data_IF_810187068194
#
_entry.id   IF_810187068194
#
_cell.length_a   1.000
_cell.length_b   1.000
_cell.length_c   1.000
_cell.angle_alpha   90.00
_cell.angle_beta   90.00
_cell.angle_gamma   90.00
#
_symmetry.space_group_name_H-M   'P 1'
#
loop_
_entity.id
_entity.type
_entity.pdbx_description
1 polymer ?
#
# COMPACT_ATOMS: atom_id res chain seq x y z
N UNK A 1 13.47 6.29 7.31
CA UNK A 1 12.16 6.78 6.91
C UNK A 1 12.25 8.13 8.31
N UNK A 2 13.12 8.84 8.68
CA UNK A 2 12.93 9.88 9.68
C UNK A 2 13.11 11.04 9.30
N UNK A 3 12.36 11.94 9.97
CA UNK A 3 11.88 13.53 9.62
C UNK A 3 10.81 13.32 8.45
N UNK A 4 9.73 13.43 9.32
CA UNK A 4 8.62 13.84 9.11
C UNK A 4 7.27 13.41 9.46
N UNK A 5 7.15 12.98 10.52
CA UNK A 5 6.60 12.14 11.21
C UNK A 5 5.52 13.03 12.37
N UNK A 6 5.86 14.28 12.46
CA UNK A 6 5.70 15.40 13.48
C UNK A 6 3.71 16.06 12.93
N UNK A 7 3.43 15.46 11.62
CA UNK A 7 2.00 15.83 10.65
C UNK A 7 1.57 14.94 10.07
N UNK A 8 1.65 13.91 10.80
CA UNK A 8 0.68 12.78 9.73
C UNK A 8 -0.79 12.59 10.56
N UNK A 9 -1.67 12.35 10.17
CA UNK A 9 -2.97 11.77 10.65
C UNK A 9 -2.37 10.57 11.20
N UNK A 10 -3.62 10.50 11.87
CA UNK A 10 -3.16 8.71 12.84
C UNK A 10 -3.94 7.54 11.56
N UNK A 11 -4.83 8.44 10.81
CA UNK A 11 -4.98 7.13 9.29
C UNK A 11 -4.09 6.89 8.50
N UNK A 12 -3.15 8.18 8.29
CA UNK A 12 -2.00 7.52 7.59
C UNK A 12 -1.08 6.78 7.90
N UNK A 13 -0.77 7.08 9.20
CA UNK A 13 0.03 5.85 10.00
C UNK A 13 -0.37 4.32 10.07
N UNK A 14 -1.32 4.31 10.10
CA UNK A 14 -2.37 3.11 9.89
C UNK A 14 -1.95 2.16 8.57
N UNK A 15 -2.21 2.86 7.74
CA UNK A 15 -1.79 2.55 6.37
C UNK A 15 -0.39 2.09 5.81
N UNK A 16 0.42 3.01 6.34
CA UNK A 16 1.70 2.95 6.36
C UNK A 16 2.04 1.83 7.02
N UNK A 17 1.68 1.24 8.61
CA UNK A 17 2.13 0.01 9.10
C UNK A 17 1.25 -1.04 8.22
N UNK A 18 0.03 -0.58 8.04
CA UNK A 18 -0.25 -1.82 7.21
C UNK A 18 0.54 -2.39 5.67
N UNK A 19 1.10 -1.53 4.81
CA UNK A 19 2.27 -1.46 3.76
C UNK A 19 3.74 -2.38 4.22
N UNK A 20 3.69 -1.38 5.12
CA UNK A 20 4.89 -1.99 6.17
C UNK A 20 5.12 -3.42 6.79
N UNK A 21 4.15 -4.14 7.45
CA UNK A 21 3.78 -5.30 7.40
C UNK A 21 3.60 -5.94 6.02
N UNK A 22 2.63 -5.76 5.42
CA UNK A 22 2.83 -6.53 4.33
C UNK A 22 4.18 -6.81 3.69
N UNK A 23 5.05 -5.76 3.62
CA UNK A 23 6.40 -5.84 2.90
C UNK A 23 7.21 -6.72 3.80
N UNK A 24 7.23 -7.28 5.48
CA UNK A 24 8.04 -8.00 5.85
C UNK A 24 7.42 -9.45 6.15
N UNK A 25 6.13 -9.40 5.52
CA UNK A 25 5.48 -10.67 4.69
C UNK A 25 6.36 -11.64 4.12
N UNK A 26 6.46 -10.61 2.94
CA UNK A 26 6.32 -10.67 1.17
C UNK A 26 7.93 -12.09 1.92
N UNK A 27 8.53 -11.54 1.92
CA UNK A 27 9.87 -12.35 2.35
C UNK A 27 9.68 -13.89 2.91
N UNK A 28 8.57 -13.93 4.02
CA UNK A 28 8.18 -15.31 4.49
C UNK A 28 6.81 -15.95 4.04
N UNK A 29 6.57 -15.11 2.52
CA UNK A 29 5.58 -16.23 1.66
C UNK A 29 6.38 -16.65 0.65
N UNK A 30 7.72 -16.05 0.24
CA UNK A 30 8.42 -16.32 -1.20
C UNK A 30 9.01 -17.18 -0.12
N UNK A 31 9.75 -17.90 0.82
CA UNK A 31 10.39 -18.95 1.32
C UNK A 31 9.38 -20.05 1.91
N UNK A 32 8.25 -19.59 2.00
CA UNK A 32 7.26 -20.59 2.38
C UNK A 32 5.91 -21.84 1.15
N UNK A 33 6.75 -21.11 0.17
CA UNK A 33 5.87 -21.36 -1.28
C UNK A 33 4.80 -21.15 -1.23
N UNK A 34 4.21 -20.04 -0.39
CA UNK A 34 2.70 -19.64 -0.49
C UNK A 34 2.38 -18.42 -1.14
N UNK A 35 3.33 -18.46 -2.52
CA UNK A 35 2.36 -16.96 -3.35
C UNK A 35 1.45 -16.71 -3.45
N UNK A 36 0.54 -17.86 -3.49
CA UNK A 36 -0.95 -17.83 -4.11
C UNK A 36 -1.70 -16.87 -2.72
N UNK A 37 -1.26 -17.07 -1.71
CA UNK A 37 -1.45 -16.60 -0.34
C UNK A 37 -1.33 -15.57 0.15
N UNK A 38 0.16 -15.10 -0.75
CA UNK A 38 0.14 -13.62 -0.16
C UNK A 38 -0.68 -12.63 -1.45
N UNK A 39 -0.84 -13.12 -2.70
CA UNK A 39 -1.15 -12.66 -3.72
C UNK A 39 -3.07 -12.35 -3.16
N UNK A 40 -3.65 -13.08 -2.29
CA UNK A 40 -4.79 -13.11 -1.53
C UNK A 40 -4.85 -11.72 -0.42
N UNK A 41 -4.16 -11.38 0.20
CA UNK A 41 -3.53 -10.90 1.28
C UNK A 41 -3.71 -9.87 0.90
N UNK A 42 -2.41 -9.51 -0.29
CA UNK A 42 -2.34 -8.43 -0.70
C UNK A 42 -3.42 -7.70 -1.33
N UNK A 43 -4.45 -8.38 -2.53
CA UNK A 43 -5.77 -7.82 -2.62
C UNK A 43 -6.57 -7.91 -1.73
N UNK A 44 -6.78 -8.04 -0.42
CA UNK A 44 -7.59 -8.07 0.49
C UNK A 44 -7.42 -6.88 1.25
N UNK A 45 -5.77 -6.33 0.92
CA UNK A 45 -5.68 -4.99 1.86
C UNK A 45 -6.09 -4.29 1.13
N UNK A 46 -5.11 -3.99 -0.48
CA UNK A 46 -6.01 -3.56 -1.38
C UNK A 46 -7.17 -2.46 -1.34
N UNK A 47 -8.44 -3.68 -1.46
CA UNK A 47 -9.85 -3.37 -1.22
C UNK A 47 -9.96 -2.86 -0.19
N UNK A 48 -10.02 -3.84 1.10
CA UNK A 48 -10.60 -3.64 1.94
C UNK A 48 -10.12 -2.09 3.17
N UNK A 49 -8.64 -2.79 2.82
CA UNK A 49 -8.07 -1.37 3.88
C UNK A 49 -7.71 -0.28 3.23
N UNK A 50 -7.20 -0.09 1.42
CA UNK A 50 -7.18 0.96 1.17
C UNK A 50 -8.37 1.23 0.29
N UNK A 51 -9.19 0.91 -0.24
CA UNK A 51 -9.94 1.45 -1.25
C UNK A 51 -11.36 1.69 -0.31
N UNK A 52 -11.83 0.65 0.56
CA UNK A 52 -12.87 1.07 1.00
C UNK A 52 -12.77 1.81 2.37
N UNK A 53 -11.10 2.01 3.12
CA UNK A 53 -10.92 2.54 4.28
C UNK A 53 -10.63 4.20 4.18
N UNK A 54 -9.30 3.66 3.74
CA UNK A 54 -8.41 4.94 3.56
C UNK A 54 -8.30 6.04 2.29
N UNK A 55 -8.89 5.62 1.14
CA UNK A 55 -9.44 6.30 0.30
C UNK A 55 -10.81 7.16 0.61
N UNK A 56 -11.51 6.55 0.67
CA UNK A 56 -12.73 7.56 1.82
C UNK A 56 -12.09 8.20 2.53
N UNK A 57 -11.40 7.55 3.67
CA UNK A 57 -11.19 8.62 5.03
C UNK A 57 -10.70 10.05 4.15
N UNK A 58 -9.28 9.55 3.14
CA UNK A 58 -8.46 10.71 2.35
C UNK A 58 -9.31 11.51 1.18
N UNK A 59 -10.49 11.01 1.32
CA UNK A 59 -11.31 11.81 0.34
C UNK A 59 -11.73 13.95 0.96
N UNK A 60 -12.02 13.61 2.22
CA UNK A 60 -12.13 14.33 3.16
C UNK A 60 -11.32 15.23 3.67
N UNK A 61 -9.83 14.84 3.46
CA UNK A 61 -8.67 15.64 3.80
C UNK A 61 -8.04 16.24 3.30
N UNK A 62 -7.70 17.51 3.46
CA UNK A 62 -7.07 19.04 3.01
C UNK A 62 -5.58 19.07 3.47
N UNK A 63 -5.28 17.79 3.83
CA UNK A 63 -3.62 17.84 3.86
C UNK A 63 -2.78 17.64 2.49
N UNK A 64 -1.89 17.91 2.30
CA UNK A 64 -0.87 17.49 1.50
C UNK A 64 -0.05 16.75 1.84
N UNK A 65 -0.03 15.80 2.70
CA UNK A 65 0.58 14.66 3.44
C UNK A 65 0.13 13.64 3.15
N UNK A 66 -1.31 13.93 3.51
CA UNK A 66 -2.24 12.61 3.38
C UNK A 66 -2.31 12.35 1.30
N UNK A 67 -2.04 13.65 0.75
CA UNK A 67 -2.15 13.24 -0.70
C UNK A 67 -0.66 12.16 -1.08
N UNK A 68 0.81 12.56 -0.80
CA UNK A 68 1.86 11.75 -0.07
C UNK A 68 1.64 11.23 0.03
N UNK A 69 1.10 10.79 1.33
CA UNK A 69 0.82 9.41 1.26
C UNK A 69 0.40 8.33 0.61
N UNK A 70 -0.77 8.93 0.03
CA UNK A 70 -1.22 7.88 -0.74
C UNK A 70 -0.77 7.55 -1.88
N UNK A 71 -0.21 8.37 -2.80
CA UNK A 71 0.61 8.18 -3.33
C UNK A 71 1.91 7.17 -3.28
N UNK A 72 2.39 7.29 -2.29
CA UNK A 72 3.48 6.46 -1.49
C UNK A 72 3.09 5.09 -1.57
N UNK A 73 1.88 4.77 -0.68
CA UNK A 73 1.29 3.26 -0.78
C UNK A 73 0.87 3.05 -1.88
N UNK A 74 -0.20 3.77 -3.15
CA UNK A 74 -0.33 3.06 -4.17
C UNK A 74 1.40 2.44 -4.49
N UNK A 75 2.39 3.23 -4.65
CA UNK A 75 3.45 3.04 -5.53
C UNK A 75 3.97 1.60 -5.14
N UNK A 76 3.93 1.59 -3.16
CA UNK A 76 4.26 0.72 -2.68
C UNK A 76 3.42 -0.68 -3.00
N UNK A 77 1.78 -0.45 -3.10
CA UNK A 77 0.61 -1.54 -3.29
C UNK A 77 1.64 -2.21 -5.15
N UNK A 78 1.75 -1.39 -5.98
CA UNK A 78 1.92 -1.70 -7.09
C UNK A 78 3.35 -2.76 -7.55
N UNK A 79 3.97 -1.90 -6.72
CA UNK A 79 5.33 -2.87 -6.71
C UNK A 79 5.32 -4.71 -5.73
N UNK A 80 4.58 -4.86 -4.98
CA UNK A 80 4.12 -5.55 -4.41
C UNK A 80 3.18 -6.85 -5.31
N UNK A 81 2.54 -5.97 -6.26
CA UNK A 81 1.64 -6.49 -7.58
C UNK A 81 2.01 -6.95 -8.18
N UNK A 82 3.28 -6.53 -8.61
CA UNK A 82 3.76 -6.51 -10.40
C UNK A 82 4.06 -8.16 -10.40
N UNK A 83 4.79 -9.31 -9.77
CA UNK A 83 4.49 -10.73 -9.92
C UNK A 83 3.26 -11.00 -10.16
N UNK A 84 2.01 -10.72 -10.04
CA UNK A 84 0.76 -11.02 -9.87
C UNK A 84 -0.15 -10.80 -11.36
N UNK A 85 0.19 -9.09 -11.61
CA UNK A 85 -0.62 -8.51 -12.99
C UNK A 85 0.57 -7.61 -13.33
N UNK A 86 1.55 -8.03 -13.85
CA UNK A 86 3.10 -7.25 -14.29
C UNK A 86 2.80 -6.43 -14.86
N UNK A 87 2.04 -6.32 -16.09
CA UNK A 87 1.48 -4.91 -17.02
C UNK A 87 0.79 -4.22 -16.49
N UNK A 88 -0.61 -4.77 -15.34
CA UNK A 88 -1.26 -3.59 -14.72
C UNK A 88 -0.29 -2.67 -14.34
N UNK A 89 -0.02 -3.27 -13.36
CA UNK A 89 0.92 -2.34 -12.20
C UNK A 89 2.17 -1.62 -12.88
N UNK A 90 2.78 -2.04 -13.99
CA UNK A 90 3.74 -1.25 -14.69
C UNK A 90 2.95 0.02 -15.53
N UNK A 91 2.10 -0.08 -15.83
CA UNK A 91 0.99 0.75 -17.04
C UNK A 91 1.12 1.91 -15.50
N UNK A 92 0.27 1.31 -14.76
CA UNK A 92 -0.18 2.23 -13.52
C UNK A 92 1.21 3.04 -13.26
N UNK A 93 2.36 2.72 -12.86
CA UNK A 93 3.70 3.10 -12.43
C UNK A 93 4.22 4.17 -13.15
N UNK A 94 4.11 4.04 -14.63
CA UNK A 94 4.10 4.73 -15.42
C UNK A 94 3.57 5.99 -15.69
N UNK A 95 2.15 5.95 -15.32
CA UNK A 95 1.49 7.72 -14.71
C UNK A 95 0.98 7.87 -14.06
N UNK A 96 2.22 7.75 -12.73
CA UNK A 96 2.75 8.57 -11.79
C UNK A 96 4.35 9.21 -11.34
#
# INVERSE_FOLDING_TARGET
MEKNVLNLQDFDLWILNKIRNLYQDVDVYIFSNNVSEFGKKLLQIIKNDFCDKYLEVSKNSKSPLTEKVMLLVVSKMLKLLWPFAPFVSEKLRMLM
#
